data_IF_318756614324
#
_entry.id   IF_318756614324
#
_cell.length_a   1.000
_cell.length_b   1.000
_cell.length_c   1.000
_cell.angle_alpha   90.00
_cell.angle_beta   90.00
_cell.angle_gamma   90.00
#
_symmetry.space_group_name_H-M   'P 1'
#
loop_
_entity.id
_entity.type
_entity.pdbx_description
1 polymer ?
#
# COMPACT_ATOMS: atom_id res chain seq x y z
N UNK A 1 0.76 36.34 12.93
CA UNK A 1 -0.26 35.64 12.30
C UNK A 1 0.37 33.93 13.01
N UNK A 2 -0.53 33.60 14.22
CA UNK A 2 -1.01 32.28 14.39
C UNK A 2 0.11 31.37 12.97
N UNK A 3 0.52 30.68 13.76
CA UNK A 3 1.05 29.61 12.86
C UNK A 3 0.22 28.63 12.67
N UNK A 4 -0.11 28.21 11.26
CA UNK A 4 -1.02 27.21 10.81
C UNK A 4 -0.87 25.21 10.53
N UNK A 5 -1.51 24.53 10.75
CA UNK A 5 -1.37 23.67 11.02
C UNK A 5 -1.13 22.63 9.23
N UNK A 6 -0.25 21.78 8.97
CA UNK A 6 -0.12 21.30 7.83
C UNK A 6 -0.90 20.00 8.08
N UNK A 7 -2.17 19.68 7.27
CA UNK A 7 -2.76 18.33 6.80
C UNK A 7 -2.19 17.34 5.84
N UNK A 8 -1.44 16.26 6.06
CA UNK A 8 -1.20 15.91 4.80
C UNK A 8 -1.93 14.20 4.72
N UNK A 9 -2.80 13.79 3.98
CA UNK A 9 -4.08 13.12 3.50
C UNK A 9 -3.41 12.07 2.35
N UNK A 10 -4.17 10.85 2.77
CA UNK A 10 -3.37 9.90 1.52
C UNK A 10 -4.87 9.62 0.62
N UNK A 11 -4.49 10.93 -0.39
CA UNK A 11 -5.89 10.68 -1.93
C UNK A 11 -6.91 11.88 -1.26
N UNK A 12 -8.02 12.29 -2.29
CA UNK A 12 -9.11 13.32 -2.61
C UNK A 12 -10.11 13.09 -1.42
N UNK A 13 -10.83 11.48 -1.26
CA UNK A 13 -11.44 11.08 -0.67
C UNK A 13 -11.29 11.74 0.86
N UNK A 14 -10.54 11.50 1.78
CA UNK A 14 -10.18 12.02 2.97
C UNK A 14 -9.68 13.34 3.04
N UNK A 15 -9.06 13.94 2.04
CA UNK A 15 -8.79 15.76 1.93
C UNK A 15 -10.28 16.25 2.36
N UNK A 16 -11.23 15.86 1.11
CA UNK A 16 -12.80 16.56 1.21
C UNK A 16 -13.76 16.24 2.06
N UNK A 17 -13.66 15.11 3.23
CA UNK A 17 -14.18 14.47 4.14
C UNK A 17 -13.70 15.69 5.32
N UNK A 18 -12.18 15.72 5.12
CA UNK A 18 -11.76 16.40 6.62
C UNK A 18 -12.28 18.45 5.87
N UNK A 19 -12.55 18.54 4.58
CA UNK A 19 -12.94 20.01 4.73
C UNK A 19 -14.43 20.02 5.01
N UNK A 20 -15.21 19.36 4.78
CA UNK A 20 -16.56 19.21 5.06
C UNK A 20 -16.73 18.95 6.74
N UNK A 21 -15.90 18.71 7.29
CA UNK A 21 -15.67 19.03 8.76
C UNK A 21 -15.32 20.04 9.65
N UNK A 22 -15.29 20.78 8.50
CA UNK A 22 -14.36 22.32 8.64
C UNK A 22 -12.74 22.10 9.41
N UNK A 23 -12.31 21.02 9.45
CA UNK A 23 -10.62 20.91 9.86
C UNK A 23 -9.69 22.02 9.70
N UNK A 24 -9.23 22.96 10.24
CA UNK A 24 -8.80 24.30 10.16
C UNK A 24 -6.74 24.22 9.91
N UNK A 25 -7.03 24.45 8.96
CA UNK A 25 -5.28 24.31 8.26
C UNK A 25 -5.41 24.05 6.84
N UNK A 26 -4.36 23.84 6.15
CA UNK A 26 -3.86 23.93 4.88
C UNK A 26 -3.92 22.15 4.24
N UNK A 27 -4.42 21.77 3.60
CA UNK A 27 -3.96 20.62 2.85
C UNK A 27 -3.37 19.98 2.04
N UNK A 28 -2.45 19.10 2.47
CA UNK A 28 -1.88 18.46 1.06
C UNK A 28 -1.70 17.17 0.63
N UNK A 29 -2.30 17.12 -0.19
CA UNK A 29 -3.06 15.77 -0.63
C UNK A 29 -1.99 14.79 -1.28
N UNK A 30 -1.66 13.77 -1.04
CA UNK A 30 -1.14 12.93 -1.32
C UNK A 30 -1.19 11.59 -2.46
N UNK A 31 -0.74 12.12 -3.76
CA UNK A 31 -1.97 10.85 -4.67
C UNK A 31 -1.30 9.87 -5.58
N UNK A 32 -0.45 9.38 -4.59
CA UNK A 32 0.73 8.45 -5.01
C UNK A 32 -0.13 6.79 -4.65
N UNK A 33 0.67 6.08 -5.28
CA UNK A 33 0.44 4.59 -5.35
C UNK A 33 1.54 3.81 -5.07
N UNK A 34 2.26 4.15 -4.38
CA UNK A 34 3.52 3.60 -3.70
C UNK A 34 4.07 2.08 -3.44
N UNK A 35 2.98 1.76 -3.36
CA UNK A 35 2.83 0.11 -2.85
C UNK A 35 3.14 -0.87 -4.21
N UNK A 36 2.75 -0.09 -5.37
CA UNK A 36 3.16 -0.82 -6.34
C UNK A 36 3.67 0.18 -7.68
N UNK A 37 4.93 -0.12 -8.48
CA UNK A 37 5.89 0.25 -9.09
C UNK A 37 6.94 0.63 -9.14
N UNK A 38 7.76 1.40 -9.45
CA UNK A 38 8.70 1.26 -9.61
C UNK A 38 9.45 2.82 -8.77
N UNK A 39 10.09 2.93 -7.45
CA UNK A 39 10.41 4.23 -7.04
C UNK A 39 11.85 4.78 -6.88
N UNK A 40 12.31 5.22 -6.54
CA UNK A 40 13.42 6.28 -5.67
C UNK A 40 13.47 6.39 -4.70
N UNK A 41 15.23 6.20 -3.74
CA UNK A 41 14.91 6.68 -2.61
C UNK A 41 14.62 8.53 -2.61
N UNK A 42 15.17 9.42 -3.26
CA UNK A 42 14.96 10.45 -3.61
C UNK A 42 13.26 11.18 -4.11
N UNK A 43 12.22 11.52 -3.31
CA UNK A 43 11.50 11.83 -3.57
C UNK A 43 10.86 13.07 -4.37
N UNK A 44 11.39 14.14 -4.03
CA UNK A 44 11.43 15.15 -4.88
C UNK A 44 12.44 15.31 -5.73
N UNK A 45 12.76 14.40 -6.74
CA UNK A 45 13.63 14.01 -7.86
C UNK A 45 12.74 14.07 -9.33
N UNK A 46 13.42 14.45 -10.37
CA UNK A 46 12.97 14.41 -11.85
C UNK A 46 12.98 12.84 -12.05
N UNK A 47 14.17 11.90 -11.45
CA UNK A 47 14.14 10.57 -11.36
C UNK A 47 12.49 10.13 -11.24
N UNK A 48 12.24 10.01 -10.14
CA UNK A 48 11.28 9.95 -9.22
C UNK A 48 9.45 10.26 -9.91
N UNK A 49 9.62 11.70 -10.57
CA UNK A 49 8.24 12.10 -11.34
C UNK A 49 8.16 11.06 -12.57
N UNK A 50 9.71 11.07 -12.89
CA UNK A 50 9.19 10.30 -14.36
C UNK A 50 9.25 8.69 -13.95
N UNK A 51 9.78 8.32 -13.11
CA UNK A 51 9.33 7.28 -13.23
C UNK A 51 7.85 6.69 -12.52
N UNK A 52 7.37 7.51 -11.99
CA UNK A 52 6.06 7.46 -11.41
C UNK A 52 4.96 7.54 -12.47
N UNK A 53 5.15 8.76 -13.30
CA UNK A 53 4.27 9.18 -14.20
C UNK A 53 3.97 7.98 -15.31
N UNK A 54 5.57 7.38 -16.34
CA UNK A 54 5.65 6.06 -16.79
C UNK A 54 4.56 5.42 -16.36
N UNK A 55 4.85 4.73 -15.27
CA UNK A 55 4.22 3.53 -14.53
C UNK A 55 2.62 4.24 -14.31
N UNK A 56 1.93 4.95 -13.70
CA UNK A 56 0.93 5.26 -14.08
C UNK A 56 -0.02 5.70 -14.71
N UNK A 57 0.69 5.99 -15.83
CA UNK A 57 -0.02 6.14 -17.57
C UNK A 57 -0.13 4.67 -17.84
N UNK A 58 1.08 3.87 -18.03
CA UNK A 58 0.64 2.29 -18.42
C UNK A 58 0.10 1.44 -17.34
N UNK A 59 0.35 1.68 -16.34
CA UNK A 59 -0.52 0.72 -15.76
C UNK A 59 -2.42 1.13 -15.15
N UNK A 60 -2.52 2.67 -15.12
CA UNK A 60 -3.60 3.21 -14.06
C UNK A 60 -3.95 3.85 -15.49
N UNK A 61 -3.57 3.64 -16.61
CA UNK A 61 -3.85 4.81 -17.08
C UNK A 61 -4.26 6.69 -16.83
N UNK A 62 -3.53 6.83 -15.81
CA UNK A 62 -3.38 8.21 -14.81
C UNK A 62 -2.55 8.82 -15.38
N UNK A 63 -2.35 9.97 -15.79
CA UNK A 63 -1.48 11.14 -16.14
C UNK A 63 -1.41 12.23 -14.89
N UNK A 64 -0.07 12.05 -14.75
CA UNK A 64 0.17 12.95 -13.29
C UNK A 64 -0.04 14.38 -13.71
N UNK A 65 -0.08 15.49 -13.49
CA UNK A 65 -0.37 16.47 -13.71
C UNK A 65 1.53 17.29 -13.10
N UNK A 66 2.14 17.22 -13.71
CA UNK A 66 3.58 17.56 -13.30
C UNK A 66 3.51 19.26 -12.03
N UNK A 67 2.64 19.71 -12.62
CA UNK A 67 2.72 21.31 -12.22
C UNK A 67 1.88 21.19 -11.17
N UNK A 68 0.83 20.23 -10.71
CA UNK A 68 -0.29 20.24 -9.88
C UNK A 68 0.82 19.57 -8.83
N UNK A 69 1.58 18.32 -9.05
CA UNK A 69 2.34 17.71 -8.44
C UNK A 69 3.14 18.75 -7.47
N UNK A 70 4.36 19.85 -8.24
CA UNK A 70 4.98 20.42 -7.87
C UNK A 70 4.59 21.89 -6.88
N UNK A 71 3.33 22.11 -7.45
CA UNK A 71 2.44 22.80 -6.39
C UNK A 71 1.95 22.75 -4.80
N UNK A 72 1.67 21.04 -5.02
CA UNK A 72 1.47 20.72 -3.86
C UNK A 72 2.88 20.64 -2.88
N UNK A 73 3.90 20.11 -3.69
CA UNK A 73 4.98 19.70 -2.80
C UNK A 73 5.37 21.55 -2.51
N UNK A 74 5.13 22.24 -2.87
CA UNK A 74 5.70 23.86 -2.48
C UNK A 74 5.24 23.72 -1.51
N UNK A 75 3.98 23.67 -0.66
CA UNK A 75 3.73 23.67 0.45
C UNK A 75 4.97 22.87 1.63
N UNK A 76 5.19 22.08 1.72
CA UNK A 76 6.21 21.77 2.35
C UNK A 76 7.84 22.45 1.67
N UNK A 77 7.67 23.34 0.84
CA UNK A 77 9.05 24.25 1.08
C UNK A 77 8.95 25.42 1.86
N UNK A 78 7.99 25.90 1.67
CA UNK A 78 6.94 26.68 3.11
C UNK A 78 6.40 26.15 4.26
N UNK A 79 7.54 25.05 4.61
CA UNK A 79 7.18 24.84 6.06
C UNK A 79 6.98 25.77 7.21
N UNK A 80 7.94 27.26 7.38
CA UNK A 80 7.71 28.09 8.29
C UNK A 80 6.47 28.81 8.38
N UNK A 81 5.53 28.26 7.71
CA UNK A 81 4.05 29.12 7.79
C UNK A 81 3.44 28.11 9.14
N UNK A 82 4.22 26.98 8.98
CA UNK A 82 3.44 26.22 9.75
C UNK A 82 3.69 26.04 11.52
N UNK A 83 2.83 25.07 12.68
CA UNK A 83 3.35 25.17 14.01
C UNK A 83 3.45 23.77 14.03
N UNK A 84 2.64 22.79 12.98
CA UNK A 84 3.12 21.24 13.12
C UNK A 84 2.34 20.25 11.86
N UNK A 85 2.94 19.35 11.65
CA UNK A 85 2.30 18.73 10.71
C UNK A 85 1.66 17.73 11.36
N UNK A 86 0.09 17.20 10.51
CA UNK A 86 -0.89 16.34 10.89
C UNK A 86 -0.76 15.28 9.69
N UNK A 87 -0.38 14.04 9.89
CA UNK A 87 -0.64 12.89 8.75
C UNK A 87 -1.66 11.65 8.78
N UNK A 88 -2.46 11.57 7.96
CA UNK A 88 -4.08 10.93 8.17
C UNK A 88 -3.61 9.60 7.05
N UNK A 89 -2.87 8.78 7.47
CA UNK A 89 -3.41 7.49 7.14
C UNK A 89 -3.69 6.46 7.28
N UNK A 90 -4.48 5.40 6.74
CA UNK A 90 -4.74 4.09 7.47
C UNK A 90 -3.85 2.88 7.60
N UNK A 91 -4.35 1.93 8.14
CA UNK A 91 -4.10 0.42 8.73
C UNK A 91 -3.40 -0.25 7.70
N UNK A 92 -3.64 -0.09 6.32
CA UNK A 92 -3.04 -0.97 5.74
C UNK A 92 -1.96 -0.77 4.78
N UNK A 93 -1.50 -1.68 4.09
CA UNK A 93 0.28 -1.50 3.35
C UNK A 93 0.01 -0.44 1.84
N UNK A 94 -0.87 -0.36 1.36
CA UNK A 94 -1.20 0.76 0.42
C UNK A 94 -0.89 2.27 0.85
N UNK A 95 -1.62 2.47 2.48
CA UNK A 95 -1.29 3.86 3.31
C UNK A 95 -0.27 3.98 3.88
N UNK A 96 0.49 2.34 4.47
CA UNK A 96 1.62 2.67 4.62
C UNK A 96 2.93 2.64 4.37
N UNK A 97 2.69 2.49 2.95
CA UNK A 97 4.08 2.47 2.52
C UNK A 97 4.06 3.93 1.64
N UNK A 98 2.94 4.62 1.63
CA UNK A 98 2.86 6.03 1.38
C UNK A 98 2.87 7.29 2.35
N UNK A 99 2.60 6.59 3.67
CA UNK A 99 3.15 7.02 5.31
C UNK A 99 5.10 7.42 5.24
N UNK A 100 5.15 5.99 5.20
CA UNK A 100 6.56 5.87 5.00
C UNK A 100 7.97 6.84 4.12
N UNK A 101 7.01 7.41 3.17
CA UNK A 101 7.59 7.60 2.34
C UNK A 101 7.38 9.42 2.35
N UNK A 102 6.20 9.63 2.71
CA UNK A 102 6.00 11.32 3.20
C UNK A 102 6.71 11.59 4.47
N UNK A 103 7.22 11.01 5.53
CA UNK A 103 8.17 10.88 6.47
C UNK A 103 9.28 11.02 5.55
N UNK A 104 9.62 9.96 4.97
CA UNK A 104 11.06 10.11 4.10
C UNK A 104 11.29 11.96 3.38
N UNK A 105 10.46 11.76 2.69
CA UNK A 105 10.43 13.60 2.36
C UNK A 105 10.26 14.83 3.17
N UNK A 106 9.57 14.52 4.29
CA UNK A 106 9.61 15.82 5.31
C UNK A 106 11.21 15.41 5.85
N UNK A 107 12.12 14.75 6.13
CA UNK A 107 13.68 13.98 6.56
C UNK A 107 14.31 14.97 5.63
N UNK A 108 14.42 14.49 4.08
CA UNK A 108 14.88 14.89 3.06
C UNK A 108 14.71 16.25 2.81
N UNK A 109 13.65 17.12 3.21
CA UNK A 109 13.63 18.90 3.42
C UNK A 109 13.84 19.02 4.20
N UNK A 110 14.49 18.24 5.35
CA UNK A 110 15.24 19.37 6.91
C UNK A 110 13.55 20.19 7.39
N UNK A 111 12.51 19.22 7.24
CA UNK A 111 11.30 20.02 7.88
C UNK A 111 11.56 19.76 9.78
N UNK A 112 12.11 20.28 10.68
CA UNK A 112 12.11 19.98 12.31
C UNK A 112 10.60 20.45 12.87
N UNK A 113 9.49 20.53 12.49
CA UNK A 113 8.13 20.94 12.85
C UNK A 113 7.50 19.42 13.38
N UNK A 114 7.14 19.40 14.96
CA UNK A 114 6.38 18.33 15.23
C UNK A 114 5.44 17.49 14.17
N UNK A 115 5.43 16.21 14.47
CA UNK A 115 4.57 15.33 13.14
C UNK A 115 3.93 14.42 14.07
N UNK A 116 2.57 14.85 13.43
CA UNK A 116 1.62 13.75 14.22
C UNK A 116 0.87 12.73 13.62
N UNK A 117 1.08 11.91 14.21
CA UNK A 117 0.10 10.90 13.00
C UNK A 117 -1.44 10.52 13.46
N UNK A 118 -2.36 10.81 12.89
CA UNK A 118 -4.00 9.96 12.55
C UNK A 118 -3.59 8.77 11.68
N UNK A 119 -3.94 7.46 12.81
CA UNK A 119 -4.57 6.15 11.90
C UNK A 119 -5.69 5.70 12.17
N UNK A 120 -6.29 5.34 11.35
CA UNK A 120 -7.24 4.71 11.82
C UNK A 120 -7.48 2.95 11.97
N UNK A 121 -8.21 2.21 12.07
CA UNK A 121 -8.10 0.52 12.40
C UNK A 121 -9.10 0.13 12.96
N UNK A 122 -8.83 -0.16 14.14
CA UNK A 122 -9.71 -0.65 14.82
C UNK A 122 -10.27 0.47 15.79
N UNK A 123 -11.70 0.07 15.88
CA UNK A 123 -12.44 1.06 16.69
C UNK A 123 -13.07 0.04 17.60
N UNK A 124 -13.46 1.01 18.98
CA UNK A 124 -13.94 0.90 20.22
C UNK A 124 -15.11 0.04 19.66
N UNK A 125 -15.33 -1.42 20.01
CA UNK A 125 -16.66 -2.30 19.91
C UNK A 125 -16.75 -3.05 18.62
N UNK A 126 -15.68 -2.86 17.47
CA UNK A 126 -15.71 -3.10 16.47
C UNK A 126 -14.65 -4.54 15.96
N UNK A 127 -14.92 -5.25 15.94
CA UNK A 127 -13.90 -6.36 15.40
C UNK A 127 -13.34 -5.88 14.05
N UNK A 128 -13.98 -4.95 13.48
CA UNK A 128 -13.64 -4.93 11.67
C UNK A 128 -12.62 -3.80 11.91
N UNK A 129 -11.72 -3.63 11.02
CA UNK A 129 -10.76 -2.95 10.39
C UNK A 129 -11.47 -1.59 9.72
N UNK A 130 -11.49 -0.42 10.30
CA UNK A 130 -12.29 0.48 8.99
C UNK A 130 -10.87 1.44 8.83
N UNK A 131 -11.21 2.60 7.65
CA UNK A 131 -10.54 3.29 6.73
C UNK A 131 -10.98 4.58 7.38
N UNK A 132 -10.00 5.94 7.18
CA UNK A 132 -10.21 6.88 7.70
C UNK A 132 -11.70 7.57 7.47
N UNK A 133 -11.59 7.61 6.07
CA UNK A 133 -13.08 8.00 5.18
C UNK A 133 -14.44 7.33 5.58
N UNK A 134 -14.36 5.99 6.21
CA UNK A 134 -15.19 5.55 6.48
C UNK A 134 -16.14 5.85 8.24
N UNK A 135 -15.13 6.34 8.64
CA UNK A 135 -15.61 6.60 9.96
C UNK A 135 -16.80 7.98 10.61
N UNK A 136 -17.80 7.95 11.15
CA UNK A 136 -18.87 8.81 11.22
C UNK A 136 -17.76 10.24 11.67
N UNK A 137 -17.96 11.23 11.79
CA UNK A 137 -17.86 12.59 11.96
C UNK A 137 -17.27 12.53 13.29
N UNK A 138 -17.89 12.08 14.84
CA UNK A 138 -17.44 12.26 15.64
C UNK A 138 -15.98 11.15 16.03
N UNK A 139 -16.25 10.40 15.51
CA UNK A 139 -15.41 9.11 15.47
C UNK A 139 -13.68 9.73 14.62
N UNK A 140 -13.83 9.99 13.78
CA UNK A 140 -12.70 10.92 13.49
C UNK A 140 -12.42 11.91 13.70
N UNK A 141 -13.09 13.25 14.14
CA UNK A 141 -12.53 13.89 15.50
C UNK A 141 -12.10 13.27 16.76
N UNK A 142 -12.68 12.55 17.52
CA UNK A 142 -11.81 11.79 18.27
C UNK A 142 -10.34 10.99 18.16
N UNK A 143 -10.06 10.66 16.72
CA UNK A 143 -8.88 9.67 16.57
C UNK A 143 -7.93 11.27 16.05
N UNK A 144 -8.16 12.62 15.44
CA UNK A 144 -7.56 13.68 15.59
C UNK A 144 -7.11 13.84 16.91
N UNK A 145 -8.26 14.46 17.77
CA UNK A 145 -8.06 14.79 19.40
C UNK A 145 -6.35 14.04 20.00
N UNK A 146 -6.46 12.46 19.49
CA UNK A 146 -5.72 11.43 20.25
C UNK A 146 -4.58 11.52 19.09
N UNK A 147 -4.33 12.36 17.96
CA UNK A 147 -3.01 12.07 17.50
C UNK A 147 -1.64 11.41 18.29
N UNK A 148 -1.17 10.72 17.68
CA UNK A 148 0.15 9.86 18.06
C UNK A 148 1.53 11.38 17.54
N UNK A 149 1.69 11.65 18.62
CA UNK A 149 3.16 12.74 17.98
C UNK A 149 4.41 11.32 18.08
N UNK A 150 4.79 11.56 16.60
CA UNK A 150 5.86 10.82 16.47
C UNK A 150 7.23 11.24 16.77
N UNK A 151 8.07 10.29 17.49
CA UNK A 151 9.61 10.00 17.72
C UNK A 151 10.50 10.15 16.86
N UNK A 152 11.76 11.07 17.17
CA UNK A 152 12.84 10.83 16.54
C UNK A 152 13.24 9.69 15.81
N UNK A 153 12.81 8.50 16.43
CA UNK A 153 13.16 7.03 16.60
C UNK A 153 12.32 6.43 15.76
N UNK A 154 10.64 7.18 15.22
CA UNK A 154 9.67 6.66 14.51
C UNK A 154 10.29 7.69 13.17
N UNK A 155 10.81 8.54 13.20
CA UNK A 155 10.76 9.43 11.63
C UNK A 155 12.17 8.54 11.14
N UNK A 156 13.45 8.05 12.25
CA UNK A 156 14.16 7.51 11.41
C UNK A 156 14.08 5.84 10.78
N UNK A 157 13.04 5.23 11.82
CA UNK A 157 12.64 3.98 11.39
C UNK A 157 11.91 3.90 9.75
N UNK A 158 11.03 4.96 9.76
CA UNK A 158 9.81 5.27 8.79
C UNK A 158 11.25 5.34 7.63
N UNK A 159 12.55 6.24 7.40
CA UNK A 159 13.60 6.35 6.52
C UNK A 159 13.99 5.24 6.20
N UNK A 160 14.41 4.49 7.41
CA UNK A 160 15.52 3.23 6.64
C UNK A 160 14.60 2.17 5.82
N UNK A 161 12.79 2.34 6.43
CA UNK A 161 12.08 1.73 5.58
C UNK A 161 11.95 1.63 4.22
N UNK A 162 12.05 2.94 4.03
CA UNK A 162 11.69 3.53 2.69
C UNK A 162 13.00 3.21 1.97
N UNK A 163 14.24 3.51 2.48
CA UNK A 163 15.44 2.96 1.62
C UNK A 163 15.38 1.95 1.73
N UNK A 164 15.29 0.96 2.60
CA UNK A 164 15.05 -0.73 2.02
C UNK A 164 14.07 -0.75 1.11
N UNK A 165 12.88 -0.43 1.06
CA UNK A 165 11.48 -0.44 0.45
C UNK A 165 12.00 -0.24 -1.36
N UNK A 166 12.77 0.70 -1.44
CA UNK A 166 13.50 1.72 -2.50
C UNK A 166 14.72 0.41 -3.41
N UNK A 167 15.54 -0.30 -2.11
CA UNK A 167 16.60 -0.86 -2.73
C UNK A 167 16.26 -2.23 -3.20
N UNK A 168 16.99 -3.26 -3.12
CA UNK A 168 17.46 -4.50 -4.26
C UNK A 168 17.25 -5.82 -3.25
N UNK A 169 17.12 -5.68 -1.66
CA UNK A 169 16.86 -6.97 -0.81
C UNK A 169 15.24 -6.25 -0.15
N UNK A 170 14.65 -6.69 -0.07
CA UNK A 170 13.44 -6.75 1.19
C UNK A 170 13.53 -7.38 2.09
N UNK A 171 14.76 -8.32 2.20
CA UNK A 171 14.85 -9.04 3.40
C UNK A 171 15.52 -8.16 4.41
N UNK A 172 15.81 -7.05 4.44
CA UNK A 172 16.40 -6.50 5.24
C UNK A 172 15.22 -5.45 6.12
N UNK A 173 13.83 -5.61 5.45
CA UNK A 173 12.75 -5.35 6.04
C UNK A 173 12.40 -5.84 7.44
N UNK A 174 13.17 -7.81 7.72
CA UNK A 174 12.80 -8.55 8.90
C UNK A 174 13.00 -7.90 10.02
N UNK A 175 13.85 -7.06 10.18
CA UNK A 175 14.48 -7.05 11.73
C UNK A 175 13.09 -5.45 12.06
N UNK A 176 12.68 -4.81 11.26
CA UNK A 176 11.61 -4.05 11.02
C UNK A 176 10.07 -4.25 11.38
N UNK A 177 10.00 -5.59 11.12
CA UNK A 177 8.41 -6.20 11.57
C UNK A 177 8.31 -6.49 13.27
N UNK A 178 9.42 -6.45 13.57
CA UNK A 178 9.31 -6.92 15.45
C UNK A 178 9.74 -5.46 15.80
N UNK A 179 10.08 -4.50 15.09
CA UNK A 179 10.26 -3.41 16.34
C UNK A 179 9.22 -2.58 16.17
N UNK A 180 9.32 -2.00 17.78
CA UNK A 180 7.94 -1.27 18.36
C UNK A 180 8.48 0.30 17.65
N UNK A 181 7.03 0.78 17.88
CA UNK A 181 7.22 2.10 17.06
C UNK A 181 5.69 2.77 17.09
N UNK A 182 5.65 4.20 17.11
CA UNK A 182 4.15 4.25 17.12
C UNK A 182 3.12 3.97 15.99
N UNK A 183 3.69 3.34 14.47
CA UNK A 183 3.18 2.94 13.34
C UNK A 183 2.92 1.34 13.66
N UNK A 184 1.12 1.33 14.40
CA UNK A 184 0.58 0.51 15.12
C UNK A 184 0.41 -0.95 14.09
N UNK A 185 0.46 -0.73 12.75
CA UNK A 185 0.01 -1.93 11.63
C UNK A 185 1.55 -1.76 11.32
N UNK A 186 2.55 -1.26 10.92
CA UNK A 186 3.53 -1.05 10.14
C UNK A 186 4.57 -2.69 9.86
N UNK A 187 3.98 -3.26 11.25
CA UNK A 187 4.41 -4.95 11.16
C UNK A 187 3.50 -5.66 10.51
N UNK A 188 1.86 -5.54 10.30
CA UNK A 188 1.47 -6.50 9.45
C UNK A 188 1.38 -5.84 8.29
N UNK A 189 1.72 -4.64 7.97
CA UNK A 189 1.73 -4.13 6.32
C UNK A 189 3.21 -4.68 5.61
N UNK A 190 4.13 -4.58 6.30
CA UNK A 190 5.54 -5.21 6.19
C UNK A 190 5.99 -6.76 5.67
N UNK A 191 4.63 -7.43 6.99
CA UNK A 191 4.36 -9.03 6.53
C UNK A 191 3.61 -9.18 5.11
N UNK A 192 2.60 -8.36 5.57
CA UNK A 192 1.74 -8.16 4.08
C UNK A 192 2.63 -8.44 2.37
N UNK A 193 3.84 -7.04 2.83
CA UNK A 193 4.22 -6.63 1.79
C UNK A 193 5.29 -7.98 1.18
N UNK A 194 6.00 -8.77 2.19
CA UNK A 194 6.70 -10.32 1.82
C UNK A 194 6.29 -11.35 1.21
N UNK A 195 4.48 -11.15 1.42
CA UNK A 195 3.67 -12.12 1.08
C UNK A 195 3.17 -11.43 -0.19
N UNK A 196 3.77 -10.97 -0.91
CA UNK A 196 3.51 -10.60 -2.14
C UNK A 196 3.82 -10.83 -3.65
N UNK A 197 5.04 -11.21 -2.74
CA UNK A 197 5.60 -12.11 -3.67
C UNK A 197 5.38 -13.90 -3.84
N UNK A 198 5.64 -14.24 -5.06
CA UNK A 198 5.11 -15.81 -5.41
C UNK A 198 5.89 -16.77 -4.39
N UNK A 199 4.87 -17.43 -3.84
CA UNK A 199 5.51 -18.82 -2.78
C UNK A 199 5.93 -19.36 -3.88
N UNK A 200 7.04 -19.97 -3.19
CA UNK A 200 8.20 -20.93 -4.05
C UNK A 200 7.20 -22.08 -4.52
N UNK A 201 6.06 -22.68 -3.91
CA UNK A 201 6.04 -23.81 -4.34
C UNK A 201 5.15 -23.68 -5.43
N UNK A 202 4.37 -22.85 -5.31
CA UNK A 202 3.05 -22.97 -6.15
C UNK A 202 2.68 -21.43 -7.20
N UNK A 203 3.86 -20.59 -6.97
CA UNK A 203 4.03 -19.33 -7.54
C UNK A 203 2.63 -18.61 -7.46
N UNK A 204 1.96 -18.29 -6.64
CA UNK A 204 0.68 -17.77 -5.85
C UNK A 204 1.66 -16.60 -5.01
N UNK A 205 1.18 -15.37 -4.91
CA UNK A 205 0.99 -14.58 -3.55
C UNK A 205 0.16 -14.59 -2.88
N UNK A 206 0.22 -14.28 -1.14
CA UNK A 206 -1.07 -14.75 -0.33
C UNK A 206 -2.75 -14.16 -0.25
N UNK A 207 -2.48 -12.50 -1.81
CA UNK A 207 -3.48 -11.96 -2.02
C UNK A 207 -3.81 -12.80 -3.20
N UNK A 208 -3.19 -13.70 -4.06
CA UNK A 208 -3.77 -14.53 -5.49
C UNK A 208 -4.02 -15.53 -4.89
N UNK A 209 -3.70 -16.35 -3.95
CA UNK A 209 -3.90 -17.77 -2.95
C UNK A 209 -5.39 -17.41 -2.21
N UNK A 210 -5.71 -16.10 -1.53
CA UNK A 210 -6.96 -15.91 -1.26
C UNK A 210 -8.25 -15.79 -1.73
N UNK A 211 -7.83 -14.96 -3.14
CA UNK A 211 -8.83 -15.14 -4.40
C UNK A 211 -9.24 -16.44 -5.06
N UNK A 212 -8.15 -16.82 -5.09
CA UNK A 212 -8.55 -18.63 -4.83
C UNK A 212 -9.81 -19.62 -4.68
N UNK A 213 -8.82 -19.32 -3.21
CA UNK A 213 -9.71 -19.81 -1.88
C UNK A 213 -11.31 -19.12 -1.83
N UNK A 214 -11.27 -18.23 -1.77
CA UNK A 214 -12.66 -17.06 -2.04
C UNK A 214 -13.65 -17.90 -3.42
N UNK A 215 -12.93 -18.37 -4.47
CA UNK A 215 -13.31 -18.81 -5.67
C UNK A 215 -13.93 -20.51 -5.07
N UNK A 216 -12.82 -21.07 -4.68
CA UNK A 216 -13.45 -22.42 -3.87
C UNK A 216 -14.60 -22.65 -3.37
N UNK A 217 -14.58 -21.91 -2.20
CA UNK A 217 -15.51 -21.73 -1.28
C UNK A 217 -16.53 -20.94 -0.85
N UNK A 218 -16.85 -20.13 -2.15
CA UNK A 218 -18.21 -19.92 -2.36
C UNK A 218 -18.64 -19.59 -3.55
N UNK A 219 -20.15 -19.57 -3.86
CA UNK A 219 -20.88 -19.56 -5.00
C UNK A 219 -20.62 -17.77 -5.50
N UNK A 220 -19.97 -17.82 -6.44
CA UNK A 220 -19.28 -16.12 -7.58
C UNK A 220 -19.97 -16.52 -8.46
N UNK A 221 -20.55 -15.24 -9.19
CA UNK A 221 -21.48 -15.08 -9.96
C UNK A 221 -21.09 -14.96 -11.05
N UNK A 222 -20.02 -14.06 -11.06
CA UNK A 222 -19.16 -13.02 -12.06
C UNK A 222 -17.85 -12.59 -11.32
N UNK A 223 -16.91 -12.53 -12.20
CA UNK A 223 -15.72 -11.61 -11.95
C UNK A 223 -16.00 -9.77 -10.57
N UNK A 224 -17.51 -9.30 -11.34
CA UNK A 224 -17.75 -8.31 -10.62
C UNK A 224 -18.06 -8.71 -9.38
N UNK A 225 -18.67 -9.98 -9.03
CA UNK A 225 -18.88 -10.15 -7.69
C UNK A 225 -17.71 -10.78 -7.27
N UNK A 226 -16.67 -11.54 -7.42
CA UNK A 226 -15.65 -11.55 -7.05
C UNK A 226 -14.52 -10.65 -6.41
N UNK A 227 -14.86 -9.53 -7.41
CA UNK A 227 -14.33 -8.08 -6.76
C UNK A 227 -14.95 -7.64 -5.78
N UNK A 228 -16.22 -7.96 -5.31
CA UNK A 228 -16.37 -7.52 -4.13
C UNK A 228 -16.00 -8.44 -2.69
N UNK A 229 -15.81 -9.37 -3.22
CA UNK A 229 -15.18 -10.47 -2.39
C UNK A 229 -13.93 -9.98 -1.95
N UNK A 230 -13.04 -9.82 -3.09
CA UNK A 230 -11.81 -9.54 -2.87
C UNK A 230 -11.58 -8.19 -1.98
N UNK A 231 -12.27 -7.12 -2.17
CA UNK A 231 -12.15 -5.67 -1.44
C UNK A 231 -12.70 -6.42 -0.23
N UNK A 232 -13.45 -7.17 -0.09
CA UNK A 232 -13.79 -7.27 1.61
C UNK A 232 -12.96 -8.33 2.29
N UNK A 233 -12.23 -9.58 1.48
CA UNK A 233 -11.12 -9.93 2.63
C UNK A 233 -9.52 -10.24 1.88
N UNK A 234 -9.37 -8.94 1.23
CA UNK A 234 -7.94 -8.22 1.41
C UNK A 234 -7.12 -8.29 2.46
N UNK A 235 -7.20 -7.97 3.56
CA UNK A 235 -6.83 -8.16 4.76
C UNK A 235 -5.81 -6.72 4.91
N UNK A 236 -4.54 -7.19 5.08
CA UNK A 236 -3.74 -5.88 5.07
C UNK A 236 -3.32 -5.13 3.74
N UNK A 237 -3.83 -5.46 2.95
CA UNK A 237 -3.55 -5.05 1.61
C UNK A 237 -3.99 -3.59 0.91
N UNK A 238 -5.11 -2.82 1.59
CA UNK A 238 -5.50 -1.78 0.88
C UNK A 238 -6.23 -1.44 -0.77
N UNK A 239 -6.00 -2.66 -0.97
CA UNK A 239 -5.64 -2.33 -2.56
C UNK A 239 -7.71 -1.78 -3.13
N UNK A 240 -7.58 -0.91 -4.02
CA UNK A 240 -8.89 -0.26 -4.51
C UNK A 240 -9.42 -1.25 -6.23
N UNK A 241 -10.12 -0.79 -6.41
CA UNK A 241 -11.02 -1.65 -7.29
C UNK A 241 -9.97 -2.10 -8.60
N UNK A 242 -9.43 -1.13 -8.92
CA UNK A 242 -8.22 -1.36 -10.09
C UNK A 242 -7.31 -1.81 -10.21
N UNK A 243 -6.95 -2.37 -8.77
CA UNK A 243 -5.55 -2.86 -8.73
C UNK A 243 -6.38 -4.73 -8.01
N UNK A 244 -7.28 -4.96 -7.43
CA UNK A 244 -7.73 -6.46 -7.79
C UNK A 244 -8.59 -6.75 -8.77
N UNK A 245 -8.61 -5.83 -9.49
CA UNK A 245 -9.55 -6.32 -10.89
C UNK A 245 -8.49 -6.55 -12.05
N UNK A 246 -7.27 -5.86 -11.94
CA UNK A 246 -6.15 -6.65 -12.40
C UNK A 246 -5.38 -7.66 -12.00
N UNK A 247 -5.45 -7.58 -10.71
CA UNK A 247 -5.41 -9.17 -9.70
C UNK A 247 -6.10 -10.31 -10.45
N UNK A 248 -7.47 -10.36 -10.30
CA UNK A 248 -8.41 -11.24 -10.98
C UNK A 248 -8.36 -11.78 -12.08
N UNK A 249 -7.67 -10.59 -13.08
CA UNK A 249 -7.79 -10.97 -14.96
C UNK A 249 -6.63 -11.80 -14.61
N UNK A 250 -5.57 -11.23 -14.29
CA UNK A 250 -4.35 -12.54 -14.53
C UNK A 250 -4.21 -14.29 -13.97
N UNK A 251 -5.34 -13.65 -13.33
CA UNK A 251 -5.85 -15.19 -11.94
C UNK A 251 -6.97 -15.91 -13.36
N UNK A 252 -6.91 -15.31 -14.29
CA UNK A 252 -8.18 -16.02 -14.97
C UNK A 252 -7.82 -17.53 -15.86
N UNK A 253 -6.73 -18.06 -15.72
CA UNK A 253 -6.10 -18.97 -15.95
C UNK A 253 -6.16 -20.06 -15.09
N UNK A 254 -7.10 -19.90 -13.83
CA UNK A 254 -6.96 -20.80 -12.89
C UNK A 254 -9.24 -20.96 -13.21
N UNK A 255 -9.81 -20.25 -13.74
CA UNK A 255 -11.22 -19.77 -13.66
C UNK A 255 -11.58 -20.96 -15.04
N UNK A 256 -13.21 -21.08 -14.53
CA UNK A 256 -14.07 -21.77 -15.61
C UNK A 256 -14.84 -21.12 -15.42
N UNK A 257 -15.58 -19.93 -16.68
CA UNK A 257 -17.29 -19.44 -16.22
C UNK A 257 -17.96 -20.36 -17.33
N UNK A 258 -18.80 -21.13 -16.93
CA UNK A 258 -19.51 -21.74 -16.78
C UNK A 258 -21.31 -21.50 -16.06
N UNK A 259 -22.36 -21.31 -16.81
CA UNK A 259 -23.74 -21.34 -16.12
C UNK A 259 -23.74 -19.65 -15.13
N UNK A 260 -23.37 -18.72 -15.85
CA UNK A 260 -22.91 -17.56 -14.65
C UNK A 260 -22.71 -17.82 -13.68
N UNK A 261 -21.49 -18.62 -13.87
CA UNK A 261 -20.46 -18.83 -12.41
C UNK A 261 -19.03 -19.03 -13.10
N UNK A 262 -18.30 -18.35 -11.87
CA UNK A 262 -16.99 -18.65 -11.82
C UNK A 262 -16.43 -19.59 -10.80
N UNK A 263 -16.02 -20.60 -11.06
CA UNK A 263 -15.14 -21.65 -10.77
C UNK A 263 -13.93 -22.25 -10.93
N UNK A 264 -13.11 -22.55 -9.88
CA UNK A 264 -11.92 -23.17 -9.89
C UNK A 264 -11.48 -24.35 -11.22
N UNK A 265 -10.87 -24.22 -12.73
CA UNK A 265 -10.53 -25.10 -13.13
C UNK A 265 -9.59 -26.39 -12.51
N UNK A 266 -8.96 -27.17 -13.91
CA UNK A 266 -7.79 -28.04 -12.82
C UNK A 266 -6.89 -27.40 -12.24
N UNK A 267 -6.15 -26.29 -12.93
CA UNK A 267 -4.79 -25.14 -12.59
C UNK A 267 -5.40 -24.56 -11.59
N UNK A 268 -6.38 -24.17 -11.37
CA UNK A 268 -6.93 -23.52 -9.85
C UNK A 268 -6.59 -24.37 -8.64
N UNK A 269 -7.21 -25.53 -8.97
CA UNK A 269 -7.45 -26.64 -7.64
C UNK A 269 -5.79 -27.40 -7.66
N UNK A 270 -4.46 -27.67 -8.51
CA UNK A 270 -3.60 -28.16 -8.71
C UNK A 270 -2.52 -26.74 -7.98
N UNK A 271 -2.78 -25.46 -8.39
CA UNK A 271 -2.03 -24.56 -7.62
C UNK A 271 -2.29 -24.57 -5.99
N UNK A 272 -3.88 -24.54 -5.96
CA UNK A 272 -4.43 -24.61 -4.24
C UNK A 272 -3.77 -25.84 -3.53
N UNK A 273 -3.22 -26.80 -4.18
CA UNK A 273 -2.98 -28.12 -3.65
C UNK A 273 -1.04 -28.10 -3.82
N UNK A 274 -0.43 -27.10 -4.43
CA UNK A 274 1.04 -26.74 -4.44
C UNK A 274 1.29 -27.97 -5.32
N UNK A 275 0.73 -28.21 -6.52
CA UNK A 275 1.21 -29.97 -7.08
C UNK A 275 2.31 -29.15 -8.52
N UNK A 276 1.79 -27.23 -8.55
CA UNK A 276 2.90 -26.65 -9.77
C UNK A 276 2.80 -25.39 -9.51
N UNK A 277 4.08 -25.19 -9.96
CA UNK A 277 4.49 -23.33 -9.87
C UNK A 277 4.17 -22.71 -10.90
N UNK A 278 3.22 -21.89 -10.79
CA UNK A 278 2.12 -21.23 -11.88
C UNK A 278 3.20 -19.67 -12.04
N UNK A 279 4.01 -19.63 -10.92
CA UNK A 279 4.86 -17.75 -11.64
C UNK A 279 4.77 -17.51 -12.51
N UNK A 280 5.79 -18.41 -13.53
CA UNK A 280 5.49 -17.94 -14.86
C UNK A 280 4.16 -17.92 -15.75
N UNK A 281 3.47 -18.65 -15.53
CA UNK A 281 2.08 -18.39 -16.12
C UNK A 281 1.51 -17.44 -15.90
N UNK A 282 1.13 -16.89 -14.44
CA UNK A 282 0.74 -15.77 -14.16
C UNK A 282 1.55 -14.67 -14.75
N UNK A 283 2.50 -14.27 -15.14
CA UNK A 283 3.46 -13.69 -15.50
C UNK A 283 2.91 -12.01 -14.78
N UNK A 284 2.74 -12.03 -13.51
CA UNK A 284 3.21 -10.94 -12.82
C UNK A 284 3.93 -10.04 -12.23
N UNK A 285 4.71 -9.74 -13.50
CA UNK A 285 6.10 -8.74 -12.87
C UNK A 285 6.37 -7.43 -12.59
N UNK A 286 5.88 -6.86 -11.94
CA UNK A 286 5.19 -5.57 -11.71
C UNK A 286 6.25 -5.09 -10.67
N UNK A 287 6.70 -4.22 -11.03
CA UNK A 287 7.62 -3.31 -9.75
C UNK A 287 7.10 -3.15 -8.49
N UNK A 288 7.75 -3.81 -7.11
CA UNK A 288 7.47 -3.18 -5.72
C UNK A 288 8.70 -2.40 -4.85
N UNK A 289 8.55 -1.54 -5.38
CA UNK A 289 10.30 -0.49 -5.13
C UNK A 289 10.99 -0.32 -5.84
N UNK A 290 12.15 -0.83 -5.78
CA UNK A 290 13.54 -1.11 -5.80
C UNK A 290 13.74 -2.93 -6.97
N UNK A 291 12.53 -3.75 -6.62
CA UNK A 291 13.03 -5.21 -7.21
C UNK A 291 11.83 -5.27 -7.92
N UNK A 292 12.03 -6.31 -8.78
CA UNK A 292 10.81 -6.28 -9.99
C UNK A 292 10.10 -7.96 -9.15
N UNK A 293 8.68 -8.06 -9.28
CA UNK A 293 7.92 -9.12 -8.41
C UNK A 293 8.53 -10.91 -8.78
N UNK A 294 8.49 -10.58 -10.03
CA UNK A 294 9.56 -11.89 -10.10
C UNK A 294 10.82 -12.04 -9.86
N UNK A 295 11.70 -11.41 -9.39
CA UNK A 295 12.72 -11.58 -9.57
C UNK A 295 13.15 -12.76 -7.92
N UNK A 296 12.08 -12.46 -7.01
CA UNK A 296 12.25 -13.42 -5.72
C UNK A 296 11.04 -14.38 -5.87
N UNK A 297 11.10 -15.30 -5.05
CA UNK A 297 9.81 -16.02 -4.54
C UNK A 297 10.08 -15.81 -3.07
N UNK A 298 8.44 -16.16 -2.40
CA UNK A 298 8.53 -16.12 -0.85
C UNK A 298 8.93 -17.61 -0.15
N UNK A 299 9.93 -17.87 0.38
CA UNK A 299 9.77 -19.35 1.25
C UNK A 299 9.04 -19.42 2.36
N UNK A 300 8.40 -19.91 2.86
CA UNK A 300 7.63 -19.53 3.82
C UNK A 300 8.03 -20.56 5.23
N UNK A 301 9.21 -21.69 4.96
CA UNK A 301 9.71 -22.32 5.77
C UNK A 301 10.63 -21.06 6.41
N UNK A 302 11.81 -20.80 5.63
CA UNK A 302 12.30 -19.77 5.78
C UNK A 302 11.93 -18.95 6.68
N UNK A 303 10.67 -18.27 5.91
CA UNK A 303 9.99 -17.09 6.18
C UNK A 303 10.95 -15.65 5.14
N UNK A 304 11.09 -15.90 4.19
CA UNK A 304 12.27 -14.76 3.80
C UNK A 304 12.32 -14.89 1.95
N UNK A 305 12.51 -13.92 1.36
CA UNK A 305 12.16 -14.13 -0.02
C UNK A 305 14.09 -14.61 -0.07
N UNK A 306 13.70 -15.75 -1.38
CA UNK A 306 14.90 -16.25 -1.84
C UNK A 306 14.99 -15.88 -3.26
N UNK A 307 15.62 -15.73 -4.47
CA UNK A 307 16.24 -15.22 -5.74
C UNK A 307 15.56 -16.62 -6.36
N UNK A 308 14.78 -15.75 -7.69
CA UNK A 308 13.70 -16.53 -8.43
C UNK A 308 14.80 -17.52 -9.63
N UNK A 309 14.55 -18.77 -9.89
CA UNK A 309 15.23 -19.65 -10.86
C UNK A 309 14.41 -18.73 -11.99
N UNK A 310 13.29 -18.30 -12.05
CA UNK A 310 12.22 -18.28 -13.13
C UNK A 310 12.53 -17.19 -14.13
N UNK A 311 13.71 -16.02 -13.75
CA UNK A 311 13.92 -15.28 -14.84
C UNK A 311 15.23 -15.35 -15.24
N UNK A 312 15.74 -16.48 -15.27
CA UNK A 312 17.14 -16.54 -15.77
C UNK A 312 17.13 -17.00 -17.19
N UNK A 313 16.57 -16.19 -17.75
CA UNK A 313 16.35 -16.13 -19.59
C UNK A 313 16.24 -14.40 -20.09
#
# INVERSE_FOLDING_TARGET
MSKQTLHITNGTSLTDYLKDLNITGDMLTWHEILCEGPTVELLDSDEFIKARKSFLNIKYNIDIDEYEFKNEMSKLDNSSKYSEIVLWFEYDLFCHINLIAVISLLKQKHIELPIYLVCSGRIKESKDLKGLSELQPEQLLQHYKKKDLLTDEDLELANDVWGIYCGKDHNLLKPYIVKSSSFKYLSNCLKAHLKRFPDSKNGLCALERNILEIVKDNIIKSKHHLLGYALNYQGFYGFGDIQLKRIIENLGIFFSEENQRVTLNRKGHDALMNLHNYAQEINNNVPLGGVKRLDFQFDKHQNKLIKSSINAH
#
